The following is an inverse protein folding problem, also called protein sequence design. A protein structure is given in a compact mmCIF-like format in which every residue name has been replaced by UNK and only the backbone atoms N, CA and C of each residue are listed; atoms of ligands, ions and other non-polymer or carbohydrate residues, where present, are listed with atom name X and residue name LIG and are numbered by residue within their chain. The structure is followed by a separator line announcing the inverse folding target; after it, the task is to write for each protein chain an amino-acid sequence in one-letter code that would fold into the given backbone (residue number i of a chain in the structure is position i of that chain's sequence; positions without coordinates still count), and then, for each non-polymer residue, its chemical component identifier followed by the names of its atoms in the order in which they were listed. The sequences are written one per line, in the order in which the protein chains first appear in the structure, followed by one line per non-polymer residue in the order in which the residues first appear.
data_IF_222938396390
#
_entry.id   IF_222938396390
#
_cell.length_a   1.000
_cell.length_b   1.000
_cell.length_c   1.000
_cell.angle_alpha   90.00
_cell.angle_beta   90.00
_cell.angle_gamma   90.00
#
_symmetry.space_group_name_H-M   'P 1'
#
loop_
_entity.id
_entity.type
_entity.pdbx_description
1 polymer ?
#
# COMPACT_ATOMS: atom_id res chain seq x y z
N UNK A 1 -59.49 -19.80 1.42
CA UNK A 1 -58.50 -20.66 1.02
C UNK A 1 -57.66 -20.97 0.14
N UNK A 2 -56.68 -20.10 -0.47
CA UNK A 2 -56.03 -20.89 -2.18
C UNK A 2 -54.58 -19.98 -1.93
N UNK A 3 -53.63 -20.43 -1.66
CA UNK A 3 -52.38 -20.37 -1.79
C UNK A 3 -51.37 -19.28 -2.27
N UNK A 4 -50.93 -18.04 -1.62
CA UNK A 4 -49.87 -17.80 -2.74
C UNK A 4 -48.79 -18.59 -2.74
N UNK A 5 -48.41 -18.58 -3.87
CA UNK A 5 -46.95 -19.13 -4.26
C UNK A 5 -45.83 -18.12 -4.29
N UNK A 6 -44.61 -18.16 -3.78
CA UNK A 6 -43.81 -17.32 -3.69
C UNK A 6 -43.19 -16.75 -4.70
N UNK A 7 -42.67 -15.79 -4.93
CA UNK A 7 -41.94 -15.04 -6.42
C UNK A 7 -40.95 -15.58 -6.46
N UNK A 8 -39.99 -16.81 -7.15
CA UNK A 8 -38.86 -16.71 -7.14
C UNK A 8 -38.23 -16.01 -8.04
N UNK A 9 -37.72 -14.69 -7.41
CA UNK A 9 -36.78 -13.77 -8.53
C UNK A 9 -35.58 -14.73 -8.83
N UNK A 10 -36.12 -15.52 -10.37
CA UNK A 10 -34.78 -15.87 -11.02
C UNK A 10 -34.32 -14.13 -11.77
N UNK A 11 -32.80 -13.60 -11.61
CA UNK A 11 -31.73 -13.73 -12.73
C UNK A 11 -30.90 -12.81 -12.23
N UNK A 12 -29.51 -12.89 -12.05
CA UNK A 12 -28.39 -12.82 -12.70
C UNK A 12 -28.28 -11.26 -12.92
N UNK A 13 -27.60 -10.04 -12.35
CA UNK A 13 -26.61 -9.13 -12.74
C UNK A 13 -25.15 -10.00 -12.54
N UNK A 14 -25.14 -10.21 -13.30
CA UNK A 14 -23.78 -10.16 -14.40
C UNK A 14 -23.61 -8.93 -14.59
N UNK A 15 -22.95 -7.70 -14.34
CA UNK A 15 -22.84 -6.75 -14.70
C UNK A 15 -21.92 -7.09 -16.45
N UNK A 16 -22.61 -7.18 -16.73
CA UNK A 16 -21.67 -7.23 -18.39
C UNK A 16 -21.60 -5.91 -18.47
N UNK A 17 -20.21 -5.12 -18.34
CA UNK A 17 -19.55 -3.98 -18.76
C UNK A 17 -19.78 -4.28 -20.74
N UNK A 18 -20.84 -3.65 -21.05
CA UNK A 18 -20.92 -2.90 -22.46
C UNK A 18 -19.85 -2.26 -22.76
N UNK A 19 -18.72 -3.20 -23.10
CA UNK A 19 -17.34 -2.91 -24.18
C UNK A 19 -17.70 -1.93 -24.88
N UNK A 20 -18.21 -1.02 -25.34
CA UNK A 20 -18.13 -0.29 -26.42
C UNK A 20 -16.92 -0.91 -27.49
N UNK A 21 -17.25 -1.58 -28.23
CA UNK A 21 -15.88 -2.04 -29.63
C UNK A 21 -14.96 -1.03 -30.39
N UNK A 22 -14.09 -0.08 -29.12
CA UNK A 22 -13.07 0.23 -29.59
C UNK A 22 -12.42 -0.33 -30.17
N UNK A 23 -11.89 -0.50 -31.63
CA UNK A 23 -11.28 -0.99 -32.45
C UNK A 23 -9.91 -0.62 -31.85
N UNK A 24 -8.74 -1.42 -31.89
CA UNK A 24 -7.41 -1.03 -31.08
C UNK A 24 -6.87 -2.44 -30.10
N UNK A 25 -5.65 -2.19 -30.11
CA UNK A 25 -4.64 -3.08 -28.73
C UNK A 25 -5.66 -2.73 -27.65
N UNK A 26 -5.68 -3.83 -26.93
CA UNK A 26 -6.60 -4.15 -25.67
C UNK A 26 -6.01 -3.59 -24.79
N UNK A 27 -6.59 -3.02 -23.85
CA UNK A 27 -6.42 -2.06 -22.84
C UNK A 27 -5.32 -3.37 -21.64
N UNK A 28 -4.35 -2.49 -21.27
CA UNK A 28 -4.12 -3.79 -20.26
C UNK A 28 -3.81 -2.96 -18.91
N UNK A 29 -3.86 -3.85 -17.79
CA UNK A 29 -4.25 -3.77 -16.55
C UNK A 29 -3.12 -2.38 -15.87
N UNK A 30 -3.10 -1.33 -15.17
CA UNK A 30 -2.18 -0.64 -14.58
C UNK A 30 -1.07 -1.41 -14.43
N UNK A 31 -1.42 -2.29 -13.54
CA UNK A 31 -0.50 -3.00 -12.87
C UNK A 31 0.56 -4.11 -13.99
N UNK A 32 0.36 -4.56 -14.74
CA UNK A 32 0.71 -4.71 -15.52
C UNK A 32 1.51 -4.48 -17.03
N UNK A 33 1.04 -3.23 -16.92
CA UNK A 33 2.00 -2.32 -17.89
C UNK A 33 3.27 -2.14 -17.47
N UNK A 34 4.28 -1.79 -18.81
CA UNK A 34 5.70 -1.41 -18.53
C UNK A 34 5.70 -0.13 -17.75
N UNK A 35 6.86 -0.15 -16.79
CA UNK A 35 7.31 1.38 -16.19
C UNK A 35 6.84 2.63 -16.95
N UNK A 36 7.41 3.05 -18.37
CA UNK A 36 7.53 3.78 -19.40
C UNK A 36 5.59 4.15 -19.21
N UNK A 37 4.79 2.74 -19.67
CA UNK A 37 3.99 3.44 -19.92
C UNK A 37 2.53 4.10 -18.71
N UNK A 38 2.80 3.40 -17.62
CA UNK A 38 2.44 3.81 -16.28
C UNK A 38 2.93 5.17 -15.78
N UNK A 39 4.32 5.87 -16.50
CA UNK A 39 4.09 7.03 -16.07
C UNK A 39 3.72 7.80 -16.98
N UNK A 40 3.32 7.36 -18.04
CA UNK A 40 2.92 8.42 -19.04
C UNK A 40 1.07 8.32 -18.53
N UNK A 41 0.94 7.29 -18.14
CA UNK A 41 -0.62 7.37 -17.48
C UNK A 41 -1.02 8.01 -16.29
N UNK A 42 -0.06 7.77 -15.56
CA UNK A 42 -0.25 8.73 -14.15
C UNK A 42 0.51 10.47 -14.35
N UNK A 43 1.28 10.71 -15.63
CA UNK A 43 1.17 12.05 -15.92
C UNK A 43 0.16 12.66 -16.89
N UNK A 44 -0.50 12.10 -17.35
CA UNK A 44 -1.53 12.28 -17.75
C UNK A 44 -3.35 12.40 -16.59
N UNK A 45 -2.96 11.65 -16.12
CA UNK A 45 -4.08 11.70 -14.97
C UNK A 45 -3.30 13.17 -14.06
N UNK A 46 -1.96 13.33 -13.51
CA UNK A 46 -1.71 14.65 -13.07
C UNK A 46 -2.13 15.95 -14.01
N UNK A 47 -1.59 15.98 -14.63
CA UNK A 47 -2.00 16.93 -16.30
C UNK A 47 -3.87 17.27 -15.71
N UNK A 48 -4.80 16.35 -15.80
CA UNK A 48 -6.08 16.46 -15.41
C UNK A 48 -6.54 16.72 -14.03
N UNK A 49 -5.55 16.92 -13.07
CA UNK A 49 -6.10 17.43 -11.93
C UNK A 49 -5.12 18.70 -12.01
N UNK A 50 -4.68 19.06 -12.88
CA UNK A 50 -4.09 20.69 -12.70
C UNK A 50 -2.43 20.61 -11.95
N UNK A 51 -2.32 19.17 -12.27
CA UNK A 51 -0.67 18.60 -10.84
C UNK A 51 -1.01 19.39 -9.73
N UNK A 52 -2.51 19.21 -9.18
CA UNK A 52 -2.45 19.41 -7.62
C UNK A 52 -2.08 18.01 -6.49
N UNK A 53 -0.88 18.00 -6.10
CA UNK A 53 0.01 17.24 -5.00
C UNK A 53 -1.11 16.87 -4.28
N UNK A 54 -1.88 17.30 -3.67
CA UNK A 54 -2.60 17.59 -2.21
C UNK A 54 -3.82 16.59 -2.65
N UNK A 55 -4.62 17.00 -3.62
CA UNK A 55 -5.55 16.34 -4.21
C UNK A 55 -5.28 15.12 -4.86
N UNK A 56 -4.24 14.59 -5.33
CA UNK A 56 -3.83 13.50 -5.20
C UNK A 56 -3.79 12.39 -4.21
N UNK A 57 -2.80 12.87 -3.41
CA UNK A 57 -2.62 12.19 -1.94
C UNK A 57 -4.04 11.74 -1.14
N UNK A 58 -4.97 12.86 -0.91
CA UNK A 58 -5.90 13.04 -1.04
C UNK A 58 -6.80 11.52 -1.52
N UNK A 59 -6.80 11.70 -2.37
CA UNK A 59 -7.65 10.45 -3.31
C UNK A 59 -6.88 9.06 -3.22
N UNK A 60 -5.59 9.21 -3.57
CA UNK A 60 -4.76 7.75 -2.54
C UNK A 60 -5.35 7.51 -0.88
N UNK A 61 -5.43 8.07 -0.01
CA UNK A 61 -5.86 8.02 1.06
C UNK A 61 -7.08 7.72 0.70
N UNK A 62 -8.36 8.18 0.37
CA UNK A 62 -9.51 7.68 0.13
C UNK A 62 -9.54 6.31 -0.07
N UNK A 63 -8.72 5.82 -1.53
CA UNK A 63 -8.90 4.31 -2.25
C UNK A 63 -8.48 3.81 -0.90
N UNK A 64 -7.25 4.32 -0.02
CA UNK A 64 -6.41 2.76 0.81
C UNK A 64 -7.61 2.93 1.67
N UNK A 65 -8.61 3.43 2.11
CA UNK A 65 -9.53 3.13 3.44
C UNK A 65 -10.57 2.57 2.45
N UNK A 66 -10.75 2.73 1.24
CA UNK A 66 -11.85 1.65 0.56
C UNK A 66 -11.23 0.43 0.98
N UNK A 67 -10.26 0.16 0.27
CA UNK A 67 -9.45 -1.22 0.30
C UNK A 67 -9.10 -2.08 1.46
N UNK A 68 -9.61 -1.26 2.80
CA UNK A 68 -9.04 -1.41 3.81
C UNK A 68 -7.23 -1.48 4.41
N UNK A 69 -6.75 -0.59 3.29
CA UNK A 69 -5.26 -1.00 3.54
C UNK A 69 -5.63 0.29 4.56
N UNK A 70 -5.28 -0.37 5.89
CA UNK A 70 -5.01 0.97 7.13
C UNK A 70 -4.20 1.62 7.45
N UNK A 71 -3.10 0.87 6.67
CA UNK A 71 -1.45 0.83 6.84
C UNK A 71 -0.94 2.33 5.80
N UNK A 72 -1.32 1.70 4.83
CA UNK A 72 -0.97 2.71 3.89
C UNK A 72 -1.82 3.82 3.99
N UNK A 73 -3.14 4.19 4.50
CA UNK A 73 -3.86 5.31 4.64
C UNK A 73 -2.89 6.18 5.65
N UNK A 74 -2.50 5.33 6.85
CA UNK A 74 -2.24 6.02 7.78
C UNK A 74 -0.73 6.69 7.45
N UNK A 75 0.07 5.60 6.76
CA UNK A 75 1.49 6.68 6.73
C UNK A 75 0.63 8.14 5.23
N UNK A 76 -0.23 7.47 4.27
CA UNK A 76 -0.41 8.99 3.83
C UNK A 76 -0.82 10.35 4.59
N UNK A 77 -1.55 9.62 5.56
CA UNK A 77 -1.98 10.84 6.56
C UNK A 77 -0.62 11.40 7.40
N UNK A 78 0.00 10.63 7.60
CA UNK A 78 1.65 11.20 8.54
C UNK A 78 2.13 12.25 7.21
N UNK A 79 2.09 11.83 6.28
CA UNK A 79 3.03 12.05 5.08
C UNK A 79 1.66 14.13 4.55
N UNK A 80 1.27 13.87 4.76
CA UNK A 80 -0.09 15.26 4.61
C UNK A 80 -0.02 16.15 5.68
N UNK A 81 0.73 15.72 6.81
CA UNK A 81 0.42 16.36 8.31
C UNK A 81 1.42 17.30 8.25
N UNK A 82 2.63 17.01 7.64
CA UNK A 82 4.20 17.67 7.99
C UNK A 82 5.18 17.50 6.56
N UNK A 83 5.31 19.13 6.13
CA UNK A 83 6.15 18.65 5.16
C UNK A 83 7.73 18.17 5.06
N UNK A 84 8.15 18.45 6.12
CA UNK A 84 9.31 17.94 6.84
C UNK A 84 9.52 16.16 7.67
N UNK A 85 8.53 16.19 7.68
CA UNK A 85 8.42 14.47 8.70
C UNK A 85 9.14 13.68 6.75
N UNK A 86 8.45 13.92 5.98
CA UNK A 86 9.64 13.32 4.53
C UNK A 86 11.26 13.07 4.50
N UNK A 87 11.80 14.12 5.45
CA UNK A 87 13.11 14.41 5.18
C UNK A 87 13.37 13.10 6.46
N UNK A 88 12.60 13.47 7.91
CA UNK A 88 12.99 12.88 8.86
C UNK A 88 12.91 11.00 8.56
N UNK A 89 11.66 10.73 7.77
CA UNK A 89 11.33 9.98 7.65
C UNK A 89 13.17 8.94 6.96
N UNK A 90 13.13 9.63 5.72
CA UNK A 90 14.26 8.98 4.81
C UNK A 90 15.36 9.25 6.12
N UNK A 91 15.71 10.03 6.90
CA UNK A 91 16.80 9.85 7.66
C UNK A 91 16.93 9.50 8.36
N UNK A 92 15.44 9.17 9.88
CA UNK A 92 15.62 7.62 10.18
C UNK A 92 15.55 6.60 9.67
N UNK A 93 15.12 6.38 8.52
CA UNK A 93 15.25 5.03 7.66
C UNK A 93 16.71 4.60 7.65
N UNK A 94 17.72 5.93 7.08
CA UNK A 94 19.22 5.68 6.66
C UNK A 94 20.25 5.79 7.91
N UNK A 95 19.78 6.39 8.85
CA UNK A 95 20.46 6.46 10.47
C UNK A 95 20.23 5.45 11.07
N UNK A 96 19.07 4.25 10.92
CA UNK A 96 18.48 3.37 12.08
C UNK A 96 19.36 2.00 11.30
N UNK A 97 19.49 2.18 10.07
CA UNK A 97 20.45 0.50 9.94
C UNK A 97 21.58 0.55 9.69
N UNK A 98 22.33 1.65 10.70
CA UNK A 98 23.39 1.20 11.16
C UNK A 98 22.93 -0.07 12.20
N UNK A 99 23.39 -1.82 12.08
CA UNK A 99 23.50 -2.71 13.24
C UNK A 99 24.98 -2.29 13.63
N UNK A 100 24.57 -1.30 14.64
CA UNK A 100 25.17 -1.14 15.85
C UNK A 100 25.98 -2.53 16.34
N UNK A 101 26.89 -3.06 16.14
CA UNK A 101 27.43 -4.20 16.89
C UNK A 101 27.83 -4.46 18.21
N UNK A 102 27.23 -5.23 19.28
CA UNK A 102 27.25 -5.00 20.47
C UNK A 102 28.96 -5.15 20.73
N UNK A 103 29.25 -4.41 22.13
CA UNK A 103 30.70 -4.98 22.36
C UNK A 103 30.60 -5.86 22.92
N UNK A 104 31.33 -6.56 22.90
CA UNK A 104 31.67 -8.30 23.70
C UNK A 104 30.80 -7.67 24.92
N UNK A 105 31.54 -7.41 26.09
CA UNK A 105 30.94 -6.83 27.12
C UNK A 105 29.13 -6.61 27.33
N UNK A 106 28.74 -5.69 26.52
CA UNK A 106 26.89 -5.73 26.16
C UNK A 106 27.00 -7.12 25.64
N UNK A 107 27.06 -7.74 24.90
CA UNK A 107 26.58 -9.14 24.26
C UNK A 107 26.44 -10.16 25.49
N UNK A 108 27.39 -9.93 27.14
CA UNK A 108 27.90 -11.36 27.47
C UNK A 108 26.79 -10.48 28.83
N UNK A 109 26.48 -9.13 29.01
CA UNK A 109 25.26 -9.11 29.59
C UNK A 109 24.07 -9.28 29.39
N UNK A 110 23.93 -8.98 27.99
CA UNK A 110 22.61 -9.68 27.21
C UNK A 110 22.60 -11.10 27.51
N UNK A 111 23.35 -12.13 27.51
CA UNK A 111 23.11 -13.48 27.40
C UNK A 111 22.96 -14.34 29.16
N UNK A 112 23.06 -12.96 30.02
CA UNK A 112 23.10 -13.30 31.47
C UNK A 112 21.90 -12.77 32.03
N UNK A 113 21.03 -11.82 31.05
CA UNK A 113 20.13 -11.10 31.46
C UNK A 113 18.99 -12.07 30.69
N UNK A 114 18.82 -12.73 30.07
CA UNK A 114 17.65 -13.43 28.92
C UNK A 114 18.42 -14.83 29.37
N UNK A 115 19.19 -15.32 30.10
CA UNK A 115 19.57 -16.60 30.18
C UNK A 115 19.82 -17.71 29.17
N UNK A 116 20.32 -17.12 28.55
CA UNK A 116 20.68 -17.80 27.03
C UNK A 116 22.03 -18.84 27.32
N UNK A 117 21.76 -19.77 27.02
CA UNK A 117 23.20 -21.08 26.39
C UNK A 117 23.81 -20.62 25.54
N UNK A 118 25.08 -20.55 25.99
CA UNK A 118 26.17 -20.57 24.48
C UNK A 118 25.79 -21.56 23.15
N UNK A 119 25.02 -21.91 23.03
CA UNK A 119 24.53 -22.85 22.03
C UNK A 119 23.40 -22.33 21.33
N UNK A 120 22.05 -21.48 22.39
CA UNK A 120 21.25 -20.94 21.58
C UNK A 120 22.09 -19.48 21.34
N UNK A 121 22.94 -19.06 21.69
CA UNK A 121 23.73 -17.53 20.92
C UNK A 121 24.29 -17.40 20.12
N UNK A 122 24.95 -18.82 19.44
CA UNK A 122 25.59 -18.85 18.38
C UNK A 122 24.76 -19.73 17.74
N UNK A 123 23.12 -19.61 17.62
CA UNK A 123 22.42 -20.02 16.52
C UNK A 123 21.25 -18.86 16.49
N UNK A 124 20.91 -17.83 16.84
CA UNK A 124 20.52 -16.93 16.69
C UNK A 124 21.46 -15.41 15.72
#
# INVERSE_FOLDING_TARGET
NVLQKPKKMLTSEKSEVLLSSKSGRPEKEFSKKSLRSQRRDASKLSTEVSNNTLQLLMAAKVSAKRNKDNDLASVISEVLKTPTIIKKIRTSLTENNVVIKATPAEAMVYLIDNNLTKSQYHHM
#
